data_IF_534481242129
#
_entry.id   IF_534481242129
#
_cell.length_a   1.000
_cell.length_b   1.000
_cell.length_c   1.000
_cell.angle_alpha   90.00
_cell.angle_beta   90.00
_cell.angle_gamma   90.00
#
_symmetry.space_group_name_H-M   'P 1'
#
loop_
_entity.id
_entity.type
_entity.pdbx_description
1 polymer ?
#
# COMPACT_ATOMS: atom_id res chain seq x y z
N UNK A 1 -9.12 -16.90 22.60
CA UNK A 1 -9.09 -15.54 22.38
C UNK A 1 -7.87 -14.50 22.94
N UNK A 2 -7.38 -14.88 24.39
CA UNK A 2 -6.44 -14.43 24.94
C UNK A 2 -5.04 -13.94 24.18
N UNK A 3 -5.00 -15.84 23.15
CA UNK A 3 -3.29 -15.85 22.52
C UNK A 3 -3.68 -14.64 21.55
N UNK A 4 -4.50 -13.94 20.64
CA UNK A 4 -4.89 -12.95 19.97
C UNK A 4 -3.95 -11.96 20.62
N UNK A 5 -4.68 -11.64 21.33
CA UNK A 5 -4.82 -10.07 21.69
C UNK A 5 -3.14 -10.11 22.46
N UNK A 6 -2.72 -10.99 22.91
CA UNK A 6 -1.30 -10.87 23.23
C UNK A 6 -0.30 -10.93 22.04
N UNK A 7 -0.67 -11.73 20.71
CA UNK A 7 0.09 -11.32 19.58
C UNK A 7 0.03 -10.07 18.77
N UNK A 8 -1.36 -9.46 19.09
CA UNK A 8 -1.41 -8.22 18.28
C UNK A 8 -0.41 -6.78 19.50
N UNK A 9 -0.43 -7.01 20.61
CA UNK A 9 -0.09 -6.87 21.59
C UNK A 9 1.69 -6.89 21.44
N UNK A 10 2.36 -7.85 21.23
CA UNK A 10 3.51 -8.20 20.61
C UNK A 10 3.95 -7.71 19.27
N UNK A 11 3.05 -7.85 18.41
CA UNK A 11 3.23 -7.14 16.98
C UNK A 11 2.99 -5.91 17.29
N UNK A 12 2.26 -4.84 17.83
CA UNK A 12 2.73 -3.83 17.71
C UNK A 12 3.68 -2.95 18.52
N UNK A 13 3.93 -3.21 19.59
CA UNK A 13 5.32 -3.28 20.55
C UNK A 13 6.60 -2.88 19.86
N UNK A 14 6.88 -4.01 19.04
CA UNK A 14 7.39 -4.65 18.09
C UNK A 14 7.91 -3.32 17.14
N UNK A 15 6.83 -3.56 16.16
CA UNK A 15 7.01 -2.61 14.50
C UNK A 15 7.28 -0.67 15.51
N UNK A 16 6.16 -0.96 16.64
CA UNK A 16 6.51 0.51 16.81
C UNK A 16 8.19 1.03 17.31
N UNK A 17 9.07 -0.25 17.67
CA UNK A 17 10.30 -0.15 18.23
C UNK A 17 10.96 0.29 17.46
N UNK A 18 10.81 -0.48 16.67
CA UNK A 18 11.54 -1.05 14.71
C UNK A 18 11.37 0.36 14.20
N UNK A 19 10.02 1.11 14.00
CA UNK A 19 10.45 2.72 14.11
C UNK A 19 11.08 3.40 14.40
N UNK A 20 10.92 3.23 15.89
CA UNK A 20 11.32 4.75 16.31
C UNK A 20 12.63 4.58 16.42
N UNK A 21 13.41 3.59 17.02
CA UNK A 21 14.87 3.09 16.44
C UNK A 21 15.37 3.87 15.44
N UNK A 22 14.65 3.21 14.48
CA UNK A 22 14.85 4.05 13.08
C UNK A 22 15.01 5.45 12.59
N UNK A 23 13.92 6.33 13.22
CA UNK A 23 13.93 7.52 13.19
C UNK A 23 14.93 8.21 14.13
N UNK A 24 15.19 7.69 15.36
CA UNK A 24 15.97 8.42 16.26
C UNK A 24 17.40 8.22 15.45
N UNK A 25 18.10 7.08 15.07
CA UNK A 25 19.59 6.60 14.47
C UNK A 25 19.60 8.24 13.41
N UNK A 26 18.32 8.49 12.32
CA UNK A 26 18.44 8.98 11.17
C UNK A 26 18.46 10.59 11.42
N UNK A 27 17.31 10.92 12.99
CA UNK A 27 17.78 12.16 13.55
C UNK A 27 18.62 13.28 13.51
N UNK A 28 19.72 12.44 13.53
CA UNK A 28 21.26 13.30 13.41
C UNK A 28 22.03 13.25 12.61
N UNK A 29 21.98 12.38 11.54
CA UNK A 29 22.76 11.93 10.55
C UNK A 29 22.62 12.48 9.09
N UNK A 30 23.41 13.53 8.57
CA UNK A 30 23.50 13.93 7.44
C UNK A 30 23.01 13.07 6.21
N UNK A 31 21.95 12.70 5.94
CA UNK A 31 22.39 11.60 4.91
C UNK A 31 22.87 12.24 3.67
N UNK A 32 23.85 11.46 3.20
CA UNK A 32 24.40 11.40 1.92
C UNK A 32 23.24 11.61 0.61
N UNK A 33 23.86 12.13 -0.44
CA UNK A 33 22.55 12.25 -1.21
C UNK A 33 22.17 11.18 -2.26
N UNK A 34 23.54 9.57 -2.23
CA UNK A 34 22.77 8.53 -2.81
C UNK A 34 21.82 8.15 -1.94
N UNK A 35 21.63 8.14 -0.27
CA UNK A 35 20.77 7.51 0.63
C UNK A 35 19.16 8.29 0.56
N UNK A 36 19.60 9.50 0.51
CA UNK A 36 18.49 10.25 -0.14
C UNK A 36 17.85 9.64 -0.84
N UNK A 37 18.64 9.89 -1.97
CA UNK A 37 17.46 9.67 -3.49
C UNK A 37 17.11 7.93 -3.23
N UNK A 38 17.29 7.23 -3.08
CA UNK A 38 17.44 6.06 -2.30
C UNK A 38 16.07 5.69 -1.40
N UNK A 39 16.01 6.81 -0.30
CA UNK A 39 14.58 6.87 0.24
C UNK A 39 13.29 7.47 -0.23
N UNK A 40 14.09 8.09 -1.39
CA UNK A 40 13.02 8.52 -2.10
C UNK A 40 12.24 7.91 -3.50
N UNK A 41 12.66 7.00 -3.73
CA UNK A 41 12.60 6.04 -4.99
C UNK A 41 11.88 5.12 -4.16
N UNK A 42 11.99 4.22 -2.76
CA UNK A 42 11.59 3.20 -2.02
C UNK A 42 10.45 2.99 -2.16
N UNK A 43 9.59 4.32 -1.72
CA UNK A 43 8.23 4.51 -1.08
C UNK A 43 7.06 4.01 -2.25
N UNK A 44 7.62 4.69 -3.72
CA UNK A 44 6.84 4.60 -4.77
C UNK A 44 7.58 2.71 -5.46
N UNK A 45 8.54 2.11 -5.08
CA UNK A 45 8.50 0.90 -5.94
C UNK A 45 7.93 0.40 -4.79
N UNK A 46 7.67 0.33 -3.56
CA UNK A 46 6.91 -0.54 -2.63
C UNK A 46 5.32 -0.59 -3.38
N UNK A 47 5.14 0.62 -3.02
CA UNK A 47 3.26 1.43 -3.56
C UNK A 47 3.09 0.75 -4.91
N UNK A 48 4.47 0.72 -5.77
CA UNK A 48 3.82 0.04 -7.07
C UNK A 48 3.54 -1.52 -7.31
N UNK A 49 5.19 -2.16 -6.95
CA UNK A 49 4.80 -3.35 -6.50
C UNK A 49 3.58 -4.23 -5.46
N UNK A 50 3.09 -3.45 -4.45
CA UNK A 50 1.82 -3.72 -3.75
C UNK A 50 0.38 -3.64 -4.89
N UNK A 51 0.67 -2.63 -5.60
CA UNK A 51 -0.77 -2.41 -6.62
C UNK A 51 -0.67 -3.71 -7.40
N UNK A 52 0.88 -3.94 -8.47
CA UNK A 52 0.88 -5.31 -9.40
C UNK A 52 0.22 -6.43 -8.26
N UNK A 53 0.80 -6.55 -7.42
CA UNK A 53 0.31 -7.86 -6.24
C UNK A 53 -1.19 -8.18 -6.44
N UNK A 54 -1.58 -6.69 -6.17
CA UNK A 54 -3.06 -6.98 -5.47
C UNK A 54 -3.77 -6.79 -7.43
N UNK A 55 -2.97 -6.82 -8.37
CA UNK A 55 -3.82 -6.96 -9.60
C UNK A 55 -3.54 -8.49 -10.59
N UNK A 56 -2.32 -8.76 -10.25
CA UNK A 56 -2.35 -10.48 -10.37
C UNK A 56 -1.80 -10.65 -9.13
N UNK A 57 -3.39 -11.87 -9.14
CA UNK A 57 -3.83 -12.79 -7.91
C UNK A 57 -3.41 -13.78 -8.56
N UNK A 58 -2.64 -14.63 -7.77
CA UNK A 58 -2.20 -16.33 -7.73
C UNK A 58 -3.72 -16.99 -7.90
N UNK A 59 -4.32 -17.78 -8.70
CA UNK A 59 -5.57 -18.60 -8.29
C UNK A 59 -4.67 -19.83 -8.65
N UNK A 60 -4.64 -21.02 -8.18
CA UNK A 60 -4.52 -21.95 -8.58
C UNK A 60 -2.85 -22.08 -9.77
N UNK A 61 -2.06 -21.67 -9.20
CA UNK A 61 -1.00 -21.85 -10.26
C UNK A 61 -0.75 -20.99 -11.52
N UNK A 62 -2.14 -20.49 -11.84
CA UNK A 62 -1.84 -19.54 -12.77
C UNK A 62 -2.11 -17.86 -12.43
N UNK A 63 -1.31 -16.99 -13.55
CA UNK A 63 -1.37 -15.62 -13.22
C UNK A 63 -2.73 -15.15 -13.66
N UNK A 64 -3.94 -15.22 -13.13
CA UNK A 64 -5.05 -14.75 -13.05
C UNK A 64 -5.55 -12.77 -13.18
N UNK A 65 -5.34 -12.40 -13.82
CA UNK A 65 -5.76 -11.11 -13.72
C UNK A 65 -6.66 -10.87 -13.00
N UNK A 66 -6.63 -10.48 -12.12
CA UNK A 66 -8.23 -9.31 -11.78
C UNK A 66 -8.94 -8.51 -11.73
N UNK A 67 -9.68 -8.02 -12.92
CA UNK A 67 -10.11 -7.42 -13.57
C UNK A 67 -10.86 -6.22 -12.82
N UNK A 68 -11.39 -6.84 -11.64
CA UNK A 68 -11.99 -6.21 -10.70
C UNK A 68 -11.12 -4.49 -10.18
N UNK A 69 -10.27 -5.56 -9.87
CA UNK A 69 -8.82 -4.48 -8.25
C UNK A 69 -8.25 -3.56 -9.91
N UNK A 70 -7.74 -3.92 -11.12
CA UNK A 70 -7.24 -2.79 -12.36
C UNK A 70 -8.69 -1.98 -12.56
N UNK A 71 -9.82 -1.83 -12.58
CA UNK A 71 -10.59 -1.19 -12.95
C UNK A 71 -10.88 -0.03 -12.03
N UNK A 72 -11.01 -1.04 -10.50
CA UNK A 72 -10.66 -0.34 -9.25
C UNK A 72 -9.73 0.85 -9.48
N UNK A 73 -8.23 0.36 -9.62
CA UNK A 73 -7.07 1.02 -9.49
C UNK A 73 -6.76 2.43 -10.58
N UNK A 74 -7.48 1.56 -11.88
CA UNK A 74 -7.57 2.97 -12.94
C UNK A 74 -8.52 3.96 -12.85
N UNK A 75 -9.56 3.63 -12.19
CA UNK A 75 -10.53 4.57 -11.53
C UNK A 75 -10.13 5.47 -10.52
N UNK A 76 -8.99 5.09 -9.52
CA UNK A 76 -8.85 5.95 -8.75
C UNK A 76 -7.71 6.75 -9.46
N UNK A 77 -6.98 6.66 -9.96
CA UNK A 77 -5.79 7.25 -11.06
C UNK A 77 -6.78 8.28 -11.45
N UNK A 78 -7.86 8.16 -12.31
CA UNK A 78 -8.38 9.04 -13.02
C UNK A 78 -8.89 10.24 -12.17
N UNK A 79 -9.65 9.77 -11.33
CA UNK A 79 -10.62 10.85 -10.54
C UNK A 79 -9.17 11.41 -9.56
N UNK A 80 -7.90 11.18 -9.05
CA UNK A 80 -7.07 11.81 -8.44
C UNK A 80 -6.78 12.44 -9.06
N UNK A 81 -6.33 12.53 -10.52
CA UNK A 81 -5.93 13.84 -11.48
C UNK A 81 -6.51 14.54 -11.41
N UNK A 82 -8.60 14.60 -11.51
CA UNK A 82 -8.92 15.58 -12.18
C UNK A 82 -9.58 16.05 -10.79
N UNK A 83 -9.53 15.55 -9.36
CA UNK A 83 -9.94 16.24 -7.87
C UNK A 83 -9.11 16.56 -7.07
N UNK A 84 -7.66 16.26 -7.26
CA UNK A 84 -6.72 16.84 -6.46
C UNK A 84 -6.75 16.12 -5.10
N UNK A 85 -7.42 15.71 -4.81
CA UNK A 85 -8.57 15.44 -3.05
C UNK A 85 -8.05 13.68 -3.14
N UNK A 86 -7.13 13.29 -1.94
CA UNK A 86 -7.33 11.85 -2.23
C UNK A 86 -7.96 11.43 -1.47
N UNK A 87 -8.89 11.63 -0.48
CA UNK A 87 -10.11 11.25 0.00
C UNK A 87 -11.41 10.57 -0.73
N UNK A 88 -11.83 11.51 -1.56
CA UNK A 88 -12.77 10.89 -2.66
C UNK A 88 -12.46 10.44 -3.61
N UNK A 89 -11.30 10.58 -4.18
CA UNK A 89 -10.12 9.54 -5.02
C UNK A 89 -10.47 8.01 -4.32
N UNK A 90 -10.46 7.84 -3.67
CA UNK A 90 -10.27 6.66 -3.05
C UNK A 90 -11.61 6.18 -2.84
N UNK A 91 -12.29 6.78 -1.79
CA UNK A 91 -14.11 6.33 -1.99
C UNK A 91 -14.83 5.78 -3.25
N UNK A 92 -14.05 6.21 -4.02
CA UNK A 92 -15.10 6.12 -5.91
C UNK A 92 -14.44 5.23 -6.64
N UNK A 93 -12.65 4.87 -6.10
CA UNK A 93 -12.43 3.64 -6.59
C UNK A 93 -12.69 2.28 -5.78
N UNK A 94 -13.18 2.76 -4.80
CA UNK A 94 -13.49 1.28 -3.95
C UNK A 94 -14.90 1.09 -4.21
N UNK A 95 -15.60 2.27 -4.12
CA UNK A 95 -16.56 1.90 -5.00
C UNK A 95 -16.91 1.11 -5.98
N UNK A 96 -16.56 1.29 -7.11
CA UNK A 96 -16.10 0.91 -8.58
C UNK A 96 -15.44 -0.36 -8.39
N UNK A 97 -14.60 -0.33 -7.65
CA UNK A 97 -13.99 -1.98 -7.44
C UNK A 97 -14.57 -2.79 -7.10
N UNK A 98 -15.35 -2.83 -5.90
CA UNK A 98 -16.79 -3.12 -5.22
C UNK A 98 -17.71 -3.39 -6.78
N UNK A 99 -18.33 -2.79 -7.41
CA UNK A 99 -19.13 -3.01 -7.81
C UNK A 99 -18.95 -3.83 -9.18
N UNK A 100 -17.43 -4.06 -9.89
CA UNK A 100 -17.29 -4.76 -10.93
C UNK A 100 -16.85 -5.80 -10.45
N UNK A 101 -16.55 -6.03 -8.82
CA UNK A 101 -16.05 -7.56 -8.10
C UNK A 101 -17.56 -8.13 -7.99
N UNK A 102 -18.56 -7.74 -7.96
CA UNK A 102 -20.24 -7.70 -7.57
C UNK A 102 -20.73 -8.17 -8.76
N UNK A 103 -20.72 -7.75 -9.92
CA UNK A 103 -20.83 -8.05 -11.41
C UNK A 103 -20.24 -8.68 -12.26
N UNK A 104 -19.16 -9.14 -11.75
CA UNK A 104 -17.83 -9.81 -12.56
C UNK A 104 -17.60 -11.11 -11.60
#
# INVERSE_FOLDING_TARGET
MINHWILIGLFAISTYMSRVMGVEIMAGREMSLTLRLYFNYVPVAIISALIVKQILVPSDGQLTFSFPVLIGCLSTAIVIKKTKMFLPSVVVGVIIGLFVRYFV
#
